data_IF_726744354324
#
_entry.id   IF_726744354324
#
_cell.length_a   1.000
_cell.length_b   1.000
_cell.length_c   1.000
_cell.angle_alpha   90.00
_cell.angle_beta   90.00
_cell.angle_gamma   90.00
#
_symmetry.space_group_name_H-M   'P 1'
#
loop_
_entity.id
_entity.type
_entity.pdbx_description
1 polymer ?
#
# COMPACT_ATOMS: atom_id res chain seq x y z
N UNK A 1 47.14 -9.59 14.70
CA UNK A 1 47.05 -9.30 13.16
C UNK A 1 45.06 -8.71 13.52
N UNK A 2 44.96 -7.26 12.95
CA UNK A 2 44.10 -6.94 13.06
C UNK A 2 42.82 -7.83 11.98
N UNK A 3 41.49 -8.21 12.61
CA UNK A 3 40.72 -8.67 11.94
C UNK A 3 39.65 -7.30 11.51
N UNK A 4 40.41 -7.08 10.27
CA UNK A 4 40.16 -5.85 9.31
C UNK A 4 38.60 -6.28 9.23
N UNK A 5 37.25 -5.96 9.64
CA UNK A 5 36.31 -5.49 9.64
C UNK A 5 35.56 -5.64 8.32
N UNK A 6 35.84 -6.19 7.18
CA UNK A 6 35.52 -5.79 5.54
C UNK A 6 33.93 -5.25 6.34
N UNK A 7 33.57 -4.17 5.93
CA UNK A 7 32.51 -3.61 5.83
C UNK A 7 32.32 -3.57 4.45
N UNK A 8 31.22 -4.52 4.25
CA UNK A 8 30.34 -4.41 3.39
C UNK A 8 30.01 -3.12 2.68
N UNK A 9 30.43 -2.95 1.45
CA UNK A 9 30.16 -1.55 0.92
C UNK A 9 28.36 -1.91 1.13
N UNK A 10 28.00 0.15 1.50
CA UNK A 10 26.50 0.16 1.86
C UNK A 10 26.14 -0.44 0.40
N UNK A 11 25.17 -1.50 0.28
CA UNK A 11 24.41 -1.72 -0.65
C UNK A 11 23.25 -0.64 -1.02
N UNK A 12 23.07 0.20 -0.42
CA UNK A 12 22.09 1.60 -0.94
C UNK A 12 23.04 2.62 -0.75
N UNK A 13 22.50 3.74 -1.80
CA UNK A 13 23.16 4.70 -1.86
C UNK A 13 22.61 5.88 -0.83
N UNK A 14 22.99 7.22 -0.88
CA UNK A 14 22.50 8.10 0.27
C UNK A 14 20.83 8.87 -0.80
N UNK A 15 21.33 8.68 -1.98
CA UNK A 15 20.21 9.30 -2.42
C UNK A 15 19.09 8.07 -2.41
N UNK A 16 18.93 6.70 -2.14
CA UNK A 16 18.17 5.45 -2.26
C UNK A 16 17.69 5.76 -0.97
N UNK A 17 18.34 6.14 0.38
CA UNK A 17 17.98 6.07 1.71
C UNK A 17 16.96 7.71 1.54
N UNK A 18 17.44 8.51 1.33
CA UNK A 18 16.65 9.52 1.27
C UNK A 18 15.53 9.77 0.44
N UNK A 19 15.41 8.93 -0.27
CA UNK A 19 14.29 8.78 -1.21
C UNK A 19 13.30 8.04 -0.40
N UNK A 20 13.64 7.00 0.19
CA UNK A 20 12.50 6.14 1.25
C UNK A 20 11.72 6.89 2.31
N UNK A 21 12.94 7.76 2.68
CA UNK A 21 12.44 7.99 3.86
C UNK A 21 11.38 9.56 3.41
N UNK A 22 11.84 10.29 2.38
CA UNK A 22 10.80 11.58 1.85
C UNK A 22 9.48 10.83 1.46
N UNK A 23 9.73 9.26 0.78
CA UNK A 23 8.34 8.44 0.40
C UNK A 23 7.65 8.62 1.96
N UNK A 24 8.00 8.27 2.61
CA UNK A 24 7.63 7.52 4.11
C UNK A 24 6.72 8.83 5.18
N UNK A 25 7.43 9.81 4.90
CA UNK A 25 7.30 10.95 5.59
C UNK A 25 6.04 11.92 4.59
N UNK A 26 6.04 11.50 3.35
CA UNK A 26 5.37 11.89 2.14
C UNK A 26 3.50 11.21 2.49
N UNK A 27 3.50 9.77 3.03
CA UNK A 27 2.73 9.05 3.24
C UNK A 27 2.35 9.60 4.34
N UNK A 28 2.94 9.80 5.14
CA UNK A 28 2.06 9.95 6.67
C UNK A 28 1.41 11.18 6.51
N UNK A 29 1.74 12.38 6.20
CA UNK A 29 1.11 13.37 5.95
C UNK A 29 -0.56 13.16 4.79
N UNK A 30 -0.22 12.56 3.87
CA UNK A 30 -1.62 12.13 2.90
C UNK A 30 -1.76 11.15 3.95
N UNK A 31 -1.68 10.15 5.31
CA UNK A 31 -2.33 9.45 6.43
C UNK A 31 -3.18 10.47 7.25
N UNK A 32 -2.25 11.76 7.25
CA UNK A 32 -2.97 12.34 8.57
C UNK A 32 -3.97 13.29 8.16
N UNK A 33 -4.28 14.36 6.53
CA UNK A 33 -4.69 14.74 6.03
C UNK A 33 -6.40 13.79 5.56
N UNK A 34 -5.93 12.52 4.95
CA UNK A 34 -7.30 11.79 5.34
C UNK A 34 -7.69 11.42 6.07
N UNK A 35 -7.19 11.18 7.25
CA UNK A 35 -8.12 10.79 8.74
C UNK A 35 -8.73 11.85 8.50
N UNK A 36 -7.56 13.50 8.81
CA UNK A 36 -9.13 14.32 9.01
C UNK A 36 -9.87 14.39 8.32
N UNK A 37 -10.16 14.56 7.31
CA UNK A 37 -11.47 14.60 5.94
C UNK A 37 -12.35 13.09 6.21
N UNK A 38 -11.82 12.59 6.56
CA UNK A 38 -12.93 10.73 6.86
C UNK A 38 -13.46 10.90 8.23
N UNK A 39 -13.10 11.38 9.08
CA UNK A 39 -13.33 11.55 10.24
C UNK A 39 -14.55 12.51 10.26
N UNK A 40 -14.18 13.60 9.89
CA UNK A 40 -15.14 14.93 10.21
C UNK A 40 -16.80 14.31 9.15
N UNK A 41 -16.21 13.59 8.29
CA UNK A 41 -17.56 13.26 7.03
C UNK A 41 -18.27 12.10 7.89
N UNK A 42 -17.72 11.00 8.18
CA UNK A 42 -18.48 10.21 8.57
C UNK A 42 -19.03 10.26 9.76
N UNK A 43 -18.82 11.24 10.30
CA UNK A 43 -19.85 11.03 12.05
C UNK A 43 -20.43 12.22 12.09
N UNK A 44 -20.41 13.27 11.00
CA UNK A 44 -21.36 14.22 11.50
C UNK A 44 -22.70 14.34 9.72
N UNK A 45 -22.46 13.20 9.19
CA UNK A 45 -23.40 13.45 8.24
C UNK A 45 -23.36 11.89 7.48
N UNK A 46 -23.17 11.21 8.00
CA UNK A 46 -24.03 9.33 7.70
C UNK A 46 -22.81 9.51 6.00
N UNK A 47 -22.60 9.85 5.27
CA UNK A 47 -21.76 9.19 4.21
C UNK A 47 -21.24 8.31 3.77
N UNK A 48 -21.11 7.15 4.69
CA UNK A 48 -20.50 6.07 4.58
C UNK A 48 -18.87 6.02 4.30
N UNK A 49 -18.37 6.87 3.51
CA UNK A 49 -16.94 7.12 2.97
C UNK A 49 -16.09 6.41 4.02
N UNK A 50 -15.91 7.15 5.44
CA UNK A 50 -14.77 6.33 6.06
C UNK A 50 -14.79 5.05 6.68
N UNK A 51 -15.75 4.48 6.49
CA UNK A 51 -16.40 2.72 7.04
C UNK A 51 -14.72 1.85 6.91
N UNK A 52 -14.42 2.28 4.95
CA UNK A 52 -13.52 1.76 4.88
C UNK A 52 -12.01 2.39 4.60
N UNK A 53 -12.37 3.45 4.64
CA UNK A 53 -10.96 4.96 4.76
C UNK A 53 -10.17 4.60 5.71
N UNK A 54 -11.21 4.85 7.04
CA UNK A 54 -10.40 5.03 8.08
C UNK A 54 -9.33 3.74 8.62
N UNK A 55 -10.10 2.57 8.66
CA UNK A 55 -9.42 1.81 9.31
C UNK A 55 -8.37 0.97 8.00
N UNK A 56 -7.88 1.57 7.34
CA UNK A 56 -6.99 1.20 6.07
C UNK A 56 -5.99 2.24 6.41
N UNK A 57 -6.54 3.77 6.39
CA UNK A 57 -5.23 4.71 6.92
C UNK A 57 -5.08 4.40 8.15
N UNK A 58 -5.54 4.14 9.12
CA UNK A 58 -5.00 3.86 10.42
C UNK A 58 -3.84 2.82 10.42
N UNK A 59 -4.41 1.51 10.04
CA UNK A 59 -3.13 0.49 9.21
C UNK A 59 -2.08 1.05 8.57
N UNK A 60 -2.01 1.95 7.44
CA UNK A 60 -1.03 2.30 6.84
C UNK A 60 -0.20 3.63 7.63
N UNK A 61 -0.97 4.30 8.75
CA UNK A 61 -0.37 5.53 9.20
C UNK A 61 0.71 4.15 10.30
N UNK A 62 0.16 3.29 11.12
CA UNK A 62 1.06 2.56 11.72
C UNK A 62 1.90 1.75 11.38
N UNK A 63 1.75 1.36 10.24
CA UNK A 63 2.95 0.94 8.97
C UNK A 63 4.11 2.03 9.05
N UNK A 64 3.82 2.57 8.53
CA UNK A 64 4.70 4.03 8.05
C UNK A 64 5.19 4.53 9.32
N UNK A 65 4.47 4.95 10.31
CA UNK A 65 5.31 5.20 12.17
C UNK A 65 6.33 4.23 12.33
N UNK A 66 6.10 2.68 12.66
CA UNK A 66 6.74 1.54 12.48
C UNK A 66 8.39 1.66 11.51
N UNK A 67 8.36 1.81 10.48
CA UNK A 67 9.10 1.82 9.62
C UNK A 67 9.72 3.24 9.97
N UNK A 68 9.45 4.66 10.08
CA UNK A 68 10.10 5.54 10.45
C UNK A 68 10.79 5.42 11.72
N UNK A 69 10.00 5.24 12.84
CA UNK A 69 11.29 4.93 14.14
C UNK A 69 11.87 3.78 13.98
N UNK A 70 12.11 2.63 13.28
CA UNK A 70 13.32 1.94 13.11
C UNK A 70 14.04 2.58 12.03
N UNK A 71 13.96 3.39 10.98
CA UNK A 71 15.19 3.98 10.34
C UNK A 71 15.27 5.22 11.60
N UNK A 72 14.96 6.01 11.92
CA UNK A 72 15.67 7.19 12.95
C UNK A 72 16.54 6.66 14.26
N UNK A 73 15.73 5.47 15.11
CA UNK A 73 16.73 4.92 15.58
C UNK A 73 17.76 4.33 15.58
N UNK A 74 17.61 3.37 14.03
CA UNK A 74 19.09 2.45 13.81
C UNK A 74 19.72 3.76 12.97
N UNK A 75 19.80 4.54 12.54
CA UNK A 75 20.55 5.28 11.85
C UNK A 75 21.46 5.84 13.06
N UNK A 76 21.08 5.72 13.80
CA UNK A 76 22.21 5.94 14.80
C UNK A 76 22.96 4.58 15.70
N UNK A 77 22.48 3.73 15.37
CA UNK A 77 23.04 2.32 16.29
C UNK A 77 23.83 1.23 15.18
N UNK A 78 23.35 1.15 14.37
CA UNK A 78 23.93 0.20 13.24
C UNK A 78 23.20 0.41 11.83
N UNK A 79 24.10 0.95 10.88
CA UNK A 79 23.75 1.26 9.58
C UNK A 79 24.16 -0.11 8.73
N UNK A 80 22.93 -0.80 8.44
CA UNK A 80 22.48 -1.85 7.35
C UNK A 80 21.83 -3.41 7.53
N UNK A 81 21.12 -3.32 8.64
CA UNK A 81 20.27 -4.28 8.95
C UNK A 81 18.52 -3.48 9.41
N UNK A 82 17.65 -3.66 8.36
CA UNK A 82 16.70 -3.16 8.29
C UNK A 82 15.68 -4.54 8.97
N UNK A 83 14.52 -4.12 9.15
CA UNK A 83 13.38 -5.35 8.95
C UNK A 83 13.79 -5.83 7.62
N UNK A 84 13.78 -7.19 7.58
CA UNK A 84 13.63 -8.33 6.87
C UNK A 84 13.34 -7.64 5.69
N UNK A 85 14.06 -7.43 4.33
CA UNK A 85 13.26 -7.42 3.50
C UNK A 85 12.32 -7.93 2.81
N UNK A 86 12.11 -9.39 2.58
CA UNK A 86 10.68 -10.33 2.50
C UNK A 86 9.86 -9.73 3.68
N UNK A 87 9.88 -9.34 4.84
CA UNK A 87 8.77 -9.23 5.37
C UNK A 87 8.06 -7.15 5.08
N UNK A 88 8.80 -6.51 4.73
CA UNK A 88 8.96 -5.31 4.55
C UNK A 88 8.29 -5.47 2.57
N UNK A 89 8.21 -6.21 1.96
CA UNK A 89 7.71 -6.48 0.90
C UNK A 89 6.21 -7.34 1.55
N UNK A 90 6.08 -8.25 1.56
CA UNK A 90 4.70 -8.58 2.03
C UNK A 90 4.04 -7.10 2.90
N UNK A 91 4.39 -6.72 3.99
CA UNK A 91 3.49 -5.82 4.32
C UNK A 91 3.03 -5.01 3.50
N UNK A 92 3.93 -4.07 2.22
CA UNK A 92 3.84 -3.44 1.43
C UNK A 92 2.66 -3.39 0.57
N UNK A 93 2.45 -5.42 -0.26
CA UNK A 93 1.68 -5.83 -0.72
C UNK A 93 0.57 -5.52 -0.07
N UNK A 94 -0.23 -6.04 1.01
CA UNK A 94 -1.14 -5.57 1.53
C UNK A 94 -2.13 -4.66 1.59
N UNK A 95 -1.16 -4.18 2.47
CA UNK A 95 -1.21 -2.17 2.32
C UNK A 95 -1.76 -1.63 0.87
N UNK A 96 -0.99 -1.99 -0.59
CA UNK A 96 -1.35 -1.89 -1.53
C UNK A 96 -2.70 -1.97 -1.67
N UNK A 97 -2.85 -3.38 -1.62
CA UNK A 97 -4.12 -4.58 -1.83
C UNK A 97 -4.98 -3.62 -1.24
N UNK A 98 -5.12 -3.36 0.05
CA UNK A 98 -6.09 -2.42 0.83
C UNK A 98 -6.36 -0.72 0.40
N UNK A 99 -5.32 -0.42 -0.19
CA UNK A 99 -5.65 1.05 -0.89
C UNK A 99 -6.54 0.87 -2.52
N UNK A 100 -6.06 -0.01 -2.81
CA UNK A 100 -7.04 -0.79 -4.26
C UNK A 100 -8.33 -0.52 -3.67
N UNK A 101 -9.02 -1.36 -2.66
CA UNK A 101 -10.10 -1.87 -2.53
C UNK A 101 -10.46 -0.57 -1.38
N UNK A 102 -9.83 0.36 -1.05
CA UNK A 102 -10.59 1.60 -0.38
C UNK A 102 -10.89 2.73 -1.90
N UNK A 103 -9.95 2.47 -2.69
CA UNK A 103 -10.09 3.41 -3.89
C UNK A 103 -11.08 3.22 -4.93
N UNK A 104 -11.42 2.01 -4.50
CA UNK A 104 -12.54 1.34 -5.58
C UNK A 104 -13.72 1.57 -4.87
N UNK A 105 -14.01 1.07 -3.57
CA UNK A 105 -15.19 1.45 -2.72
C UNK A 105 -15.52 3.10 -3.07
N UNK A 106 -14.65 4.36 -2.61
CA UNK A 106 -14.91 5.31 -2.65
C UNK A 106 -14.80 6.42 -3.94
N UNK A 107 -14.52 5.63 -5.10
CA UNK A 107 -14.78 5.75 -6.61
C UNK A 107 -16.81 5.50 -6.77
N UNK A 108 -16.58 4.24 -6.31
CA UNK A 108 -17.57 3.55 -6.41
C UNK A 108 -19.06 4.47 -5.63
N UNK A 109 -18.92 4.46 -4.15
CA UNK A 109 -19.96 5.87 -3.60
C UNK A 109 -19.89 7.09 -4.29
N UNK A 110 -18.97 7.13 -5.10
CA UNK A 110 -19.22 8.79 -5.34
C UNK A 110 -20.12 8.30 -6.86
N UNK A 111 -19.80 7.68 -7.79
CA UNK A 111 -21.06 7.51 -8.66
C UNK A 111 -21.72 6.84 -8.19
N UNK A 112 -22.34 6.36 -7.26
CA UNK A 112 -23.52 6.06 -7.19
C UNK A 112 -24.20 7.34 -5.84
N UNK A 113 -23.46 7.97 -5.58
CA UNK A 113 -23.57 9.28 -5.29
C UNK A 113 -24.25 10.44 -6.23
N UNK A 114 -23.43 10.65 -7.21
CA UNK A 114 -23.57 11.49 -8.51
C UNK A 114 -25.49 10.66 -9.43
N UNK A 115 -25.32 9.41 -9.26
CA UNK A 115 -26.44 8.98 -9.86
C UNK A 115 -27.46 9.26 -8.85
N UNK A 116 -27.43 9.00 -7.61
CA UNK A 116 -28.71 9.36 -7.00
C UNK A 116 -29.15 10.79 -6.96
N UNK A 117 -27.95 11.76 -7.24
CA UNK A 117 -28.41 12.96 -7.08
C UNK A 117 -29.22 13.40 -8.64
N UNK A 118 -28.54 13.06 -9.06
CA UNK A 118 -29.34 13.75 -10.98
C UNK A 118 -30.85 13.52 -10.46
N UNK A 119 -31.96 12.87 -10.07
CA UNK A 119 -33.31 12.75 -9.71
C UNK A 119 -33.29 13.77 -8.98
N UNK A 120 -32.65 14.02 -7.84
CA UNK A 120 -32.40 15.36 -6.96
C UNK A 120 -32.51 16.85 -7.35
N UNK A 121 -32.15 16.95 -8.18
CA UNK A 121 -31.55 18.18 -8.86
C UNK A 121 -32.15 18.29 -10.21
N UNK A 122 -32.63 17.59 -11.37
CA UNK A 122 -33.22 17.89 -12.43
C UNK A 122 -34.63 17.14 -13.14
N UNK A 123 -35.09 16.50 -11.73
CA UNK A 123 -36.38 15.83 -11.36
C UNK A 123 -37.24 16.58 -11.08
N UNK A 124 -38.57 16.72 -11.60
CA UNK A 124 -39.92 17.65 -11.57
C UNK A 124 -40.48 16.92 -10.47
N UNK A 125 -41.32 17.95 -9.60
CA UNK A 125 -42.05 17.19 -8.43
C UNK A 125 -43.09 16.88 -9.17
N UNK A 126 -43.80 15.40 -8.76
CA UNK A 126 -45.27 14.96 -9.09
C UNK A 126 -46.00 15.65 -8.44
N UNK A 127 -46.98 16.19 -9.32
CA UNK A 127 -48.48 17.12 -8.72
C UNK A 127 -49.49 15.98 -7.64
N UNK A 128 -48.98 14.95 -8.44
CA UNK A 128 -50.04 13.44 -7.55
C UNK A 128 -49.45 12.46 -6.31
N UNK A 129 -48.38 12.82 -6.33
CA UNK A 129 -47.81 12.08 -5.65
C UNK A 129 -46.61 12.89 -4.89
N UNK A 130 -46.50 13.66 -3.84
CA UNK A 130 -45.52 15.05 -3.13
C UNK A 130 -43.88 14.26 -2.74
N UNK A 131 -44.03 12.64 -2.87
CA UNK A 131 -43.07 11.60 -2.23
C UNK A 131 -42.38 11.24 -3.72
N UNK A 132 -43.01 11.61 -4.80
CA UNK A 132 -41.88 11.05 -5.92
C UNK A 132 -41.61 12.47 -6.85
N UNK A 133 -40.74 11.74 -7.70
CA UNK A 133 -40.30 12.95 -8.76
C UNK A 133 -39.96 12.15 -10.12
N UNK A 134 -40.16 12.98 -11.07
CA UNK A 134 -40.42 12.48 -11.94
C UNK A 134 -40.03 13.19 -13.41
N UNK A 135 -39.00 11.96 -14.26
CA UNK A 135 -38.39 12.81 -15.57
C UNK A 135 -39.15 12.92 -16.89
N UNK A 136 -39.81 13.97 -17.28
CA UNK A 136 -40.48 13.54 -18.19
C UNK A 136 -39.06 13.42 -19.60
N UNK A 137 -39.38 12.36 -20.36
CA UNK A 137 -38.03 12.33 -21.41
C UNK A 137 -39.09 12.56 -23.28
N UNK A 138 -38.81 13.11 -23.63
CA UNK A 138 -38.81 13.59 -25.13
C UNK A 138 -38.01 13.24 -25.81
N UNK A 139 -38.91 12.29 -27.41
CA UNK A 139 -37.76 11.94 -28.25
C UNK A 139 -37.24 13.09 -29.18
N UNK A 140 -36.25 12.22 -30.01
CA UNK A 140 -35.34 13.37 -31.00
C UNK A 140 -36.86 14.60 -32.13
N UNK A 141 -37.72 13.47 -31.86
CA UNK A 141 -39.30 14.74 -32.85
C UNK A 141 -39.57 15.80 -32.03
N UNK A 142 -39.46 15.92 -30.50
CA UNK A 142 -40.32 16.52 -29.79
C UNK A 142 -41.40 16.03 -28.83
N UNK A 143 -41.54 14.94 -29.61
CA UNK A 143 -42.66 14.36 -28.97
C UNK A 143 -42.27 13.80 -27.61
N UNK A 144 -43.63 13.76 -26.60
CA UNK A 144 -43.48 13.63 -25.39
C UNK A 144 -43.50 11.74 -25.49
N UNK A 145 -42.16 11.30 -24.96
CA UNK A 145 -42.33 9.46 -24.64
C UNK A 145 -43.42 9.53 -23.63
N UNK A 146 -44.18 8.62 -23.25
CA UNK A 146 -44.73 8.10 -21.88
C UNK A 146 -44.08 7.00 -21.38
N UNK A 147 -42.81 7.21 -21.03
CA UNK A 147 -41.88 6.57 -20.19
C UNK A 147 -41.39 7.42 -19.31
N UNK A 148 -41.94 7.45 -18.18
CA UNK A 148 -41.73 8.76 -16.76
C UNK A 148 -41.12 7.55 -16.11
N UNK A 149 -39.63 8.64 -15.96
CA UNK A 149 -38.72 7.56 -14.95
C UNK A 149 -38.77 8.10 -13.62
N UNK A 150 -39.18 7.46 -12.47
CA UNK A 150 -39.77 7.78 -11.27
C UNK A 150 -38.74 7.20 -10.18
N UNK A 151 -38.68 7.97 -9.39
CA UNK A 151 -37.48 7.79 -8.43
C UNK A 151 -37.98 8.34 -6.98
N UNK A 152 -37.91 7.56 -5.61
CA UNK A 152 -38.00 8.96 -4.51
C UNK A 152 -37.75 9.97 -4.12
N UNK A 153 -38.93 10.75 -3.25
CA UNK A 153 -38.35 12.03 -3.74
C UNK A 153 -37.11 12.10 -2.58
N UNK A 154 -36.10 13.70 -2.62
CA UNK A 154 -35.04 13.33 -2.16
C UNK A 154 -35.44 14.58 -0.93
N UNK A 155 -35.53 14.22 0.21
CA UNK A 155 -35.40 15.26 1.28
C UNK A 155 -34.58 16.17 0.83
N UNK A 156 -35.05 17.82 1.10
CA UNK A 156 -34.10 19.36 0.95
C UNK A 156 -32.85 19.26 1.69
N UNK A 157 -33.10 18.39 2.70
CA UNK A 157 -32.02 18.59 4.13
C UNK A 157 -31.00 18.13 3.50
N UNK A 158 -30.64 16.43 2.52
CA UNK A 158 -29.94 15.73 2.04
C UNK A 158 -29.77 16.31 0.42
N UNK A 159 -30.61 16.90 0.24
CA UNK A 159 -30.11 17.87 -1.16
C UNK A 159 -28.94 18.91 -1.43
N UNK A 160 -29.40 19.45 -0.08
CA UNK A 160 -28.76 20.76 0.17
C UNK A 160 -27.14 20.46 1.04
N UNK A 161 -26.99 19.66 1.74
CA UNK A 161 -26.07 19.05 1.91
C UNK A 161 -24.85 18.15 0.76
N UNK A 162 -25.24 17.53 -0.09
CA UNK A 162 -24.62 16.89 -1.26
C UNK A 162 -24.37 18.23 -2.35
N UNK A 163 -24.73 19.24 -2.34
CA UNK A 163 -24.89 20.02 -3.51
C UNK A 163 -24.11 21.73 -2.65
N UNK A 164 -23.79 21.56 -1.44
CA UNK A 164 -22.88 21.86 -1.10
C UNK A 164 -21.32 21.96 -1.13
N UNK A 165 -20.84 22.80 -1.77
CA UNK A 165 -19.27 23.21 -2.93
C UNK A 165 -18.22 22.38 -1.33
N UNK A 166 -18.56 22.53 -0.37
CA UNK A 166 -17.60 21.95 0.69
C UNK A 166 -17.33 20.72 0.94
N UNK A 167 -18.67 20.00 0.80
CA UNK A 167 -18.58 18.98 0.89
C UNK A 167 -18.51 18.16 0.12
N UNK A 168 -18.68 18.32 -1.40
CA UNK A 168 -18.17 18.26 -2.94
C UNK A 168 -17.01 17.91 -2.94
N UNK A 169 -16.09 18.97 -2.44
CA UNK A 169 -14.64 19.36 -2.28
C UNK A 169 -13.73 18.55 -1.73
N UNK A 170 -14.57 18.10 -0.54
CA UNK A 170 -14.05 17.49 0.41
C UNK A 170 -13.85 15.79 0.24
N UNK A 171 -14.78 15.25 -0.26
CA UNK A 171 -14.88 13.87 -0.79
C UNK A 171 -14.14 13.53 -2.15
N UNK A 172 -13.90 14.86 -3.44
CA UNK A 172 -12.86 15.02 -4.34
C UNK A 172 -11.48 14.81 -3.95
N UNK A 173 -11.35 15.85 -2.48
CA UNK A 173 -9.99 15.57 -1.66
C UNK A 173 -9.47 14.62 -1.24
N UNK A 174 -10.36 13.56 -0.42
CA UNK A 174 -10.59 11.78 0.05
C UNK A 174 -10.06 11.13 -1.50
N UNK A 175 -10.17 11.07 -2.47
CA UNK A 175 -10.53 10.33 -3.68
C UNK A 175 -8.91 10.45 -3.76
N UNK A 176 -8.80 12.31 -4.30
CA UNK A 176 -7.31 12.40 -4.80
C UNK A 176 -6.51 11.78 -3.62
N UNK A 177 -6.00 12.08 -2.23
CA UNK A 177 -5.31 11.20 -1.42
C UNK A 177 -5.08 9.93 -1.60
N UNK A 178 -6.35 9.04 -1.37
CA UNK A 178 -6.43 7.93 -1.51
C UNK A 178 -5.44 7.28 -2.99
N UNK A 179 -5.95 8.11 -4.36
CA UNK A 179 -4.63 7.71 -4.99
C UNK A 179 -3.61 8.11 -5.25
N UNK A 180 -3.17 9.32 -4.16
CA UNK A 180 -1.79 9.92 -3.34
C UNK A 180 -0.81 8.47 -2.85
N UNK A 181 -1.97 7.96 -1.92
CA UNK A 181 -1.35 7.16 -0.90
C UNK A 181 -1.14 5.58 -1.67
N UNK A 182 -1.85 5.57 -2.84
CA UNK A 182 -2.00 4.04 -3.36
C UNK A 182 -0.84 4.53 -4.05
N UNK A 183 -0.20 5.66 -4.94
CA UNK A 183 0.44 5.44 -5.90
C UNK A 183 2.59 5.75 -4.90
N UNK A 184 2.05 6.44 -3.84
CA UNK A 184 3.29 6.24 -3.04
C UNK A 184 3.57 4.80 -2.42
N UNK A 185 2.79 4.05 -1.80
CA UNK A 185 2.70 2.25 -1.57
C UNK A 185 3.04 1.90 -2.70
N UNK A 186 2.64 1.49 -3.72
CA UNK A 186 3.28 1.15 -5.20
C UNK A 186 4.69 1.31 -5.18
N UNK A 187 5.21 2.79 -5.32
CA UNK A 187 6.78 2.82 -5.60
C UNK A 187 7.18 2.36 -4.32
N UNK A 188 6.81 2.24 -3.43
CA UNK A 188 7.44 1.65 -1.86
C UNK A 188 7.61 -0.09 -1.75
N UNK A 189 6.39 -0.38 -2.76
CA UNK A 189 6.89 -2.06 -3.04
C UNK A 189 7.40 -2.21 -3.94
N UNK A 190 6.99 -1.67 -4.58
CA UNK A 190 8.11 -2.15 -6.26
C UNK A 190 10.04 -1.54 -5.51
N UNK A 191 10.04 -0.27 -4.89
CA UNK A 191 11.59 -0.47 -4.24
C UNK A 191 11.91 -1.81 -3.04
N UNK A 192 11.18 -2.23 -2.59
CA UNK A 192 11.15 -3.51 -1.90
C UNK A 192 11.43 -4.90 -2.26
N UNK A 193 11.11 -4.47 -3.79
CA UNK A 193 11.16 -5.86 -4.75
C UNK A 193 12.49 -5.55 -5.31
N UNK A 194 12.74 -4.76 -5.59
CA UNK A 194 14.51 -4.63 -6.22
C UNK A 194 15.41 -4.60 -5.30
N UNK A 195 14.91 -3.89 -3.81
CA UNK A 195 15.99 -4.01 -2.87
C UNK A 195 16.00 -5.96 -2.32
N UNK A 196 15.21 -6.88 -3.12
CA UNK A 196 15.06 -8.57 -2.24
C UNK A 196 15.99 -9.32 -3.76
N UNK A 197 15.84 -8.61 -4.81
CA UNK A 197 15.91 -8.99 -6.11
C UNK A 197 17.53 -8.85 -5.98
N UNK A 198 18.00 -7.69 -5.39
CA UNK A 198 19.01 -7.33 -5.46
C UNK A 198 20.39 -7.86 -4.66
N UNK A 199 19.54 -8.16 -3.63
CA UNK A 199 20.21 -9.06 -2.23
C UNK A 199 20.29 -10.50 -2.78
N UNK A 200 19.06 -10.99 -4.03
CA UNK A 200 19.10 -12.43 -4.29
C UNK A 200 19.92 -12.62 -5.62
N UNK A 201 20.58 -11.95 -5.96
CA UNK A 201 21.52 -11.50 -7.29
C UNK A 201 22.90 -11.47 -6.80
N UNK A 202 22.79 -10.98 -5.66
CA UNK A 202 24.51 -10.50 -5.22
C UNK A 202 24.91 -11.84 -4.89
N UNK A 203 26.04 -12.76 -4.96
CA UNK A 203 26.54 -14.08 -4.89
C UNK A 203 26.86 -13.88 -3.49
N UNK A 204 26.15 -15.27 -2.90
CA UNK A 204 26.47 -15.45 -1.68
C UNK A 204 27.82 -15.41 -0.57
N UNK A 205 28.19 -13.73 0.35
CA UNK A 205 29.62 -13.83 1.08
C UNK A 205 29.69 -15.19 1.84
N UNK A 206 30.33 -16.18 1.21
CA UNK A 206 30.82 -17.06 1.98
C UNK A 206 31.45 -16.75 3.16
N UNK A 207 30.92 -16.12 4.16
CA UNK A 207 32.20 -16.16 5.35
C UNK A 207 32.32 -17.58 6.02
N UNK A 208 33.67 -17.56 5.36
CA UNK A 208 35.01 -18.45 5.57
C UNK A 208 35.09 -17.95 7.51
N UNK A 209 34.21 -18.73 7.80
CA UNK A 209 34.90 -18.77 9.26
C UNK A 209 36.13 -19.02 9.28
N UNK A 210 37.62 -18.25 10.00
CA UNK A 210 38.72 -18.33 10.22
C UNK A 210 38.57 -19.98 10.69
N UNK A 211 39.19 -21.24 10.02
CA UNK A 211 39.17 -22.57 10.76
C UNK A 211 40.69 -21.78 11.81
N UNK A 212 39.88 -22.13 13.17
CA UNK A 212 40.65 -22.48 14.15
C UNK A 212 41.79 -23.08 13.94
N UNK A 213 43.02 -22.55 14.14
CA UNK A 213 44.09 -23.19 13.79
C UNK A 213 44.73 -23.75 15.02
N UNK A 214 44.15 -25.10 15.92
CA UNK A 214 44.91 -25.23 16.70
C UNK A 214 45.85 -25.76 17.00
N UNK A 215 47.27 -25.76 17.94
CA UNK A 215 48.06 -26.35 18.15
C UNK A 215 48.29 -27.84 17.78
N UNK A 216 49.03 -28.01 17.18
CA UNK A 216 48.94 -29.73 17.30
C UNK A 216 49.79 -30.64 17.74
N UNK A 217 49.15 -30.27 18.72
CA UNK A 217 49.24 -31.53 20.02
C UNK A 217 48.33 -32.09 21.14
N UNK A 218 46.84 -32.48 20.31
CA UNK A 218 46.22 -33.35 20.57
C UNK A 218 45.06 -34.40 19.56
N UNK A 219 46.01 -34.89 19.18
CA UNK A 219 45.16 -36.47 18.14
C UNK A 219 44.40 -36.89 19.02
N UNK A 220 43.43 -36.57 19.06
CA UNK A 220 42.25 -37.48 20.01
C UNK A 220 41.92 -38.48 18.82
N UNK A 221 42.45 -39.82 19.41
CA UNK A 221 41.88 -41.28 18.59
C UNK A 221 40.24 -41.45 18.36
N UNK A 222 39.91 -41.37 17.95
CA UNK A 222 38.37 -41.52 17.21
C UNK A 222 38.58 -43.28 16.64
N UNK A 223 37.51 -43.95 17.48
CA UNK A 223 37.93 -45.83 16.72
C UNK A 223 37.45 -45.53 15.38
N UNK A 224 38.13 -45.76 14.49
CA UNK A 224 37.74 -46.26 13.10
C UNK A 224 37.03 -47.70 13.12
N UNK A 225 35.48 -47.36 13.00
CA UNK A 225 34.65 -48.45 12.70
C UNK A 225 33.85 -48.22 11.39
N UNK A 226 34.03 -47.82 10.09
CA UNK A 226 33.75 -48.23 9.17
C UNK A 226 34.63 -48.65 7.80
N UNK A 227 34.07 -49.80 6.87
CA UNK A 227 34.96 -50.84 6.04
C UNK A 227 35.25 -49.54 4.65
N UNK A 228 36.51 -49.34 4.14
CA UNK A 228 36.75 -48.75 2.69
C UNK A 228 36.36 -50.11 1.47
N UNK A 229 35.57 -49.10 0.34
CA UNK A 229 35.56 -49.59 -0.40
C UNK A 229 34.49 -49.09 -1.68
N UNK A 230 34.45 -48.01 -2.45
CA UNK A 230 33.64 -47.46 -3.56
C UNK A 230 33.96 -46.57 -4.18
N UNK A 231 34.00 -46.71 -5.45
CA UNK A 231 34.53 -45.30 -6.41
C UNK A 231 34.00 -43.93 -6.03
N UNK A 232 34.93 -42.80 -6.43
CA UNK A 232 34.84 -41.72 -5.57
C UNK A 232 33.64 -40.83 -6.84
N UNK A 233 32.51 -39.44 -6.00
CA UNK A 233 31.90 -38.94 -7.04
C UNK A 233 32.75 -38.38 -7.89
N UNK A 234 31.89 -38.74 -9.20
CA UNK A 234 33.22 -38.01 -10.05
C UNK A 234 32.14 -36.72 -10.59
N UNK A 235 33.18 -35.18 -10.88
CA UNK A 235 33.22 -34.46 -10.66
C UNK A 235 31.98 -33.68 -11.58
N UNK A 236 31.05 -33.16 -10.79
CA UNK A 236 29.75 -32.49 -11.89
C UNK A 236 30.13 -31.84 -13.04
N UNK A 237 29.78 -31.92 -14.28
CA UNK A 237 30.03 -30.71 -15.30
C UNK A 237 29.25 -29.63 -15.57
N UNK A 238 30.03 -28.98 -15.63
CA UNK A 238 29.05 -27.44 -15.68
C UNK A 238 28.51 -27.30 -17.03
N UNK A 239 27.18 -27.15 -16.68
CA UNK A 239 26.48 -26.86 -18.09
C UNK A 239 26.93 -24.99 -18.37
N UNK A 240 26.88 -25.12 -19.46
CA UNK A 240 27.04 -23.24 -19.41
C UNK A 240 25.29 -23.12 -20.21
N UNK A 241 24.75 -22.26 -19.44
CA UNK A 241 23.40 -21.67 -20.07
C UNK A 241 23.98 -20.71 -21.20
N UNK A 242 22.94 -20.79 -22.30
CA UNK A 242 22.55 -19.92 -23.15
C UNK A 242 21.50 -19.24 -23.51
#
# INVERSE_FOLDING_TARGET
MDPRRRSLPPISSRSWQIAKLTLQCASLVCCAILLGLSVSNTWNDGSGIGILTVPIAIAVAVWTIAELVTLFFRRKNAPGRGIHPGAHVGVQLILFLALILALFYSAMLWRSVQRSTEPCNEWTRDPDDPNWVTKNTTDPNGNWLRTSMRSYYCPESYRDMINDPSYRSAVQAIIAFCVLLWAIHFTLFVRACVETQRRNSEPPVIMMYPQQAWPAYYQQSYPQGYPQGGPGPTPMKHTPYR
#
